data_IF_992193655804
#
_entry.id   IF_992193655804
#
_cell.length_a   1.000
_cell.length_b   1.000
_cell.length_c   1.000
_cell.angle_alpha   90.00
_cell.angle_beta   90.00
_cell.angle_gamma   90.00
#
_symmetry.space_group_name_H-M   'P 1'
#
loop_
_entity.id
_entity.type
_entity.pdbx_description
1 polymer ?
#
# COMPACT_ATOMS: atom_id res chain seq x y z
N UNK A 1 18.65 -0.29 -26.48
CA UNK A 1 18.63 -0.66 -24.43
C UNK A 1 18.72 0.83 -24.17
N UNK A 2 18.08 1.14 -23.35
CA UNK A 2 18.35 2.79 -22.27
C UNK A 2 19.11 2.03 -21.24
N UNK A 3 20.01 2.97 -21.42
CA UNK A 3 21.48 2.15 -19.81
C UNK A 3 20.46 2.87 -18.65
N UNK A 4 20.17 2.17 -18.04
CA UNK A 4 20.10 2.64 -16.00
C UNK A 4 20.95 4.17 -15.56
N UNK A 5 19.80 4.85 -15.67
CA UNK A 5 20.22 6.23 -15.00
C UNK A 5 21.04 6.08 -13.83
N UNK A 6 22.30 6.45 -13.19
CA UNK A 6 22.67 6.66 -11.65
C UNK A 6 21.34 6.41 -10.73
N UNK A 7 20.96 7.32 -10.70
CA UNK A 7 18.93 7.26 -9.72
C UNK A 7 17.92 6.26 -10.22
N UNK A 8 18.46 5.15 -11.42
CA UNK A 8 17.70 4.17 -11.13
C UNK A 8 18.19 3.22 -10.40
N UNK A 9 19.89 3.21 -10.45
CA UNK A 9 20.44 2.16 -10.11
C UNK A 9 20.13 2.27 -8.01
N UNK A 10 20.41 3.37 -8.16
CA UNK A 10 20.14 3.38 -6.45
C UNK A 10 18.91 3.78 -6.00
N UNK A 11 17.88 3.45 -6.52
CA UNK A 11 16.38 2.97 -6.48
C UNK A 11 16.43 1.56 -6.09
N UNK A 12 16.97 0.81 -7.47
CA UNK A 12 17.02 -0.39 -7.34
C UNK A 12 17.80 -0.97 -5.64
N UNK A 13 18.82 -0.64 -5.84
CA UNK A 13 20.31 -1.02 -4.60
C UNK A 13 18.76 -0.63 -3.40
N UNK A 14 18.26 0.37 -3.24
CA UNK A 14 17.33 0.56 -1.79
C UNK A 14 16.23 -0.70 -1.58
N UNK A 15 15.55 -0.42 -3.41
CA UNK A 15 14.13 -2.06 -2.96
C UNK A 15 15.03 -3.31 -1.88
N UNK A 16 15.88 -3.69 -2.92
CA UNK A 16 16.39 -4.89 -2.09
C UNK A 16 17.06 -4.61 -0.91
N UNK A 17 17.44 -3.97 -0.49
CA UNK A 17 17.70 -3.52 1.10
C UNK A 17 16.80 -3.03 1.84
N UNK A 18 15.49 -2.63 1.77
CA UNK A 18 13.94 -2.73 2.16
C UNK A 18 13.66 -4.37 2.49
N UNK A 19 13.53 -5.10 1.18
CA UNK A 19 13.61 -6.01 1.66
C UNK A 19 13.72 -7.23 2.57
N UNK A 20 15.53 -7.00 2.56
CA UNK A 20 16.09 -7.14 4.29
C UNK A 20 15.82 -6.58 5.05
N UNK A 21 16.00 -5.64 5.07
CA UNK A 21 15.47 -5.22 6.58
C UNK A 21 14.16 -5.33 7.09
N UNK A 22 12.79 -5.56 5.98
CA UNK A 22 12.04 -5.91 6.30
C UNK A 22 11.26 -7.37 7.00
N UNK A 23 12.52 -7.99 6.85
CA UNK A 23 12.94 -9.29 7.47
C UNK A 23 13.26 -8.93 9.02
N UNK A 24 13.63 -8.19 9.48
CA UNK A 24 14.39 -7.87 10.72
C UNK A 24 12.97 -7.43 12.14
N UNK A 25 13.40 -7.87 13.06
CA UNK A 25 12.73 -7.44 14.24
C UNK A 25 12.94 -5.54 14.16
N UNK A 26 14.05 -5.03 14.01
CA UNK A 26 14.41 -3.36 13.74
C UNK A 26 13.29 -2.76 13.03
N UNK A 27 12.73 -3.68 11.98
CA UNK A 27 11.93 -2.71 11.12
C UNK A 27 10.41 -2.62 11.97
N UNK A 28 10.24 -3.16 12.90
CA UNK A 28 8.98 -3.59 13.56
C UNK A 28 8.41 -2.41 14.60
N UNK A 29 7.26 -1.36 14.28
CA UNK A 29 6.79 -0.75 15.38
C UNK A 29 7.02 -1.40 16.87
N UNK A 30 7.92 -0.48 17.92
CA UNK A 30 8.11 -0.77 19.20
C UNK A 30 7.18 -1.05 20.26
N UNK A 31 5.67 -1.38 19.84
CA UNK A 31 4.78 -1.23 20.49
C UNK A 31 3.80 -2.78 20.30
N UNK A 32 2.91 -3.06 21.01
CA UNK A 32 2.25 -4.06 21.03
C UNK A 32 1.44 -4.10 19.75
N UNK A 33 1.51 -5.33 19.45
CA UNK A 33 0.07 -4.66 18.29
C UNK A 33 -1.35 -5.04 18.68
N UNK A 34 -1.84 -3.09 18.23
CA UNK A 34 -3.46 -3.37 18.84
C UNK A 34 -4.06 -4.33 18.27
N UNK A 35 -4.32 -5.11 17.37
CA UNK A 35 -4.99 -6.56 17.47
C UNK A 35 -5.04 -7.36 18.13
N UNK A 36 -3.86 -7.24 19.12
CA UNK A 36 -3.92 -8.70 19.87
C UNK A 36 -4.62 -8.00 21.15
N UNK A 37 -4.69 -7.14 21.03
CA UNK A 37 -5.43 -6.35 23.00
C UNK A 37 -6.90 -6.47 22.04
N UNK A 38 -7.94 -7.08 21.14
CA UNK A 38 -8.79 -7.43 20.77
C UNK A 38 -9.15 -8.81 21.47
N UNK A 39 -10.20 -9.02 22.33
CA UNK A 39 -10.49 -10.47 22.82
C UNK A 39 -12.25 -10.51 21.83
N UNK A 40 -12.30 -11.79 21.25
CA UNK A 40 -13.43 -12.23 20.71
C UNK A 40 -14.48 -12.64 21.74
N UNK A 41 -15.91 -12.01 21.80
CA UNK A 41 -16.59 -13.03 22.69
C UNK A 41 -16.60 -14.66 22.71
N UNK A 42 -16.75 -15.38 23.48
CA UNK A 42 -16.68 -16.75 23.46
C UNK A 42 -18.01 -17.45 23.11
N UNK A 43 -18.62 -17.43 22.00
CA UNK A 43 -20.10 -18.53 21.68
C UNK A 43 -19.91 -19.90 21.80
N UNK A 44 -20.96 -20.44 23.12
CA UNK A 44 -20.43 -21.61 23.73
C UNK A 44 -21.79 -22.49 22.78
N UNK A 45 -22.26 -21.87 22.21
CA UNK A 45 -23.84 -22.41 21.35
C UNK A 45 -24.11 -21.82 20.41
N UNK A 46 -23.04 -21.99 19.14
CA UNK A 46 -23.29 -21.49 17.56
C UNK A 46 -24.69 -21.58 17.10
N UNK A 47 -25.41 -22.85 17.21
CA UNK A 47 -26.81 -23.59 16.65
C UNK A 47 -26.17 -23.37 14.88
N UNK A 48 -25.10 -23.75 14.26
CA UNK A 48 -24.77 -24.03 12.87
C UNK A 48 -24.02 -25.07 12.95
N UNK A 49 -23.52 -25.19 11.85
CA UNK A 49 -22.90 -26.28 11.20
C UNK A 49 -21.28 -25.52 11.21
N UNK A 50 -20.45 -26.03 11.31
CA UNK A 50 -19.14 -24.82 10.78
C UNK A 50 -18.73 -24.96 9.51
N UNK A 51 -18.98 -25.69 8.46
CA UNK A 51 -18.89 -26.12 6.89
C UNK A 51 -20.49 -25.11 6.34
N UNK A 52 -21.12 -24.38 6.98
CA UNK A 52 -22.06 -23.05 6.51
C UNK A 52 -21.61 -22.24 6.44
N UNK A 53 -20.12 -22.09 7.03
CA UNK A 53 -20.10 -20.69 7.78
C UNK A 53 -19.39 -20.41 6.32
N UNK A 54 -19.98 -18.99 5.86
CA UNK A 54 -19.58 -18.77 4.36
C UNK A 54 -18.00 -17.14 4.98
N UNK A 55 -16.83 -17.03 4.08
CA UNK A 55 -15.75 -16.02 4.36
C UNK A 55 -15.76 -15.56 3.23
N UNK A 56 -16.29 -15.81 1.89
CA UNK A 56 -16.59 -15.00 1.17
C UNK A 56 -17.00 -13.71 0.96
N UNK A 57 -16.63 -12.84 0.08
CA UNK A 57 -16.89 -11.19 0.46
C UNK A 57 -16.46 -10.89 -1.46
N UNK A 58 -17.25 -9.73 -1.74
CA UNK A 58 -17.01 -8.85 -3.21
C UNK A 58 -16.15 -7.69 -2.43
N UNK A 59 -15.24 -7.92 -3.58
CA UNK A 59 -14.06 -6.50 -3.50
C UNK A 59 -13.69 -6.25 -4.98
N UNK A 60 -14.10 -4.86 -5.60
CA UNK A 60 -13.78 -4.71 -6.56
C UNK A 60 -14.70 -4.79 -7.76
N UNK A 61 -15.90 -5.75 -7.60
CA UNK A 61 -16.63 -6.36 -8.31
C UNK A 61 -16.25 -7.92 -8.51
N UNK A 62 -15.25 -8.47 -7.82
CA UNK A 62 -15.45 -9.38 -7.74
C UNK A 62 -14.76 -10.12 -6.76
N UNK A 63 -15.28 -11.86 -6.41
CA UNK A 63 -15.70 -12.85 -5.36
C UNK A 63 -14.07 -12.75 -4.72
N UNK A 64 -14.25 -13.42 -4.08
CA UNK A 64 -12.89 -13.10 -2.95
C UNK A 64 -13.30 -14.32 -2.10
N UNK A 65 -12.73 -15.54 -1.43
CA UNK A 65 -12.52 -16.32 -0.83
C UNK A 65 -12.62 -16.33 0.54
N UNK A 66 -12.10 -15.00 1.43
CA UNK A 66 -12.08 -14.59 1.95
C UNK A 66 -11.58 -12.59 2.04
N UNK A 67 -11.83 -12.27 3.21
CA UNK A 67 -11.49 -10.68 3.04
C UNK A 67 -10.31 -10.44 3.22
N UNK A 68 -8.91 -10.81 2.67
CA UNK A 68 -7.98 -10.31 3.07
C UNK A 68 -7.21 -10.10 1.52
N UNK A 69 -6.22 -8.93 1.68
CA UNK A 69 -5.33 -9.12 0.09
C UNK A 69 -4.19 -8.86 0.65
N UNK A 70 -3.41 -9.10 -0.47
CA UNK A 70 -1.30 -9.15 -0.13
C UNK A 70 -1.32 -8.03 -0.63
N UNK A 71 -0.61 -7.06 0.77
CA UNK A 71 -0.74 -5.50 -0.15
C UNK A 71 0.85 -4.67 -0.93
N UNK A 72 0.60 -4.20 -1.48
CA UNK A 72 1.86 -3.64 -2.37
C UNK A 72 2.67 -3.21 -1.54
N UNK A 73 4.00 -3.78 -1.21
CA UNK A 73 5.04 -3.37 -0.69
C UNK A 73 6.44 -3.35 -1.56
N UNK A 74 7.05 -4.26 -2.69
CA UNK A 74 8.23 -4.25 -3.35
C UNK A 74 7.63 -4.64 -5.06
N UNK A 75 8.77 -4.23 -5.58
CA UNK A 75 8.61 -4.46 -7.05
C UNK A 75 9.78 -3.01 -7.75
N UNK A 76 10.33 -3.63 -9.29
CA UNK A 76 10.91 -2.83 -9.63
C UNK A 76 12.49 -3.60 -9.67
N UNK A 77 12.99 -4.17 -8.96
CA UNK A 77 14.02 -5.06 -8.70
C UNK A 77 14.14 -6.69 -9.39
N UNK A 78 15.07 -7.30 -9.80
CA UNK A 78 14.92 -8.64 -10.17
C UNK A 78 14.23 -9.36 -9.43
N UNK A 79 14.73 -9.41 -7.92
CA UNK A 79 13.97 -9.87 -6.40
C UNK A 79 12.22 -9.25 -5.56
N UNK A 80 12.45 -8.02 -6.30
CA UNK A 80 10.80 -7.62 -6.22
C UNK A 80 9.78 -8.14 -6.93
N UNK A 81 10.56 -8.47 -8.16
CA UNK A 81 9.39 -8.99 -9.44
C UNK A 81 9.08 -10.05 -9.14
N UNK A 82 10.53 -11.30 -9.05
CA UNK A 82 10.02 -12.72 -8.45
C UNK A 82 9.50 -13.12 -7.07
N UNK A 83 8.95 -11.92 -6.35
CA UNK A 83 8.59 -12.12 -5.32
C UNK A 83 6.93 -11.56 -5.56
N UNK A 84 6.67 -10.21 -6.49
CA UNK A 84 5.18 -10.18 -7.10
C UNK A 84 5.09 -11.52 -7.71
N UNK A 85 6.20 -12.21 -8.70
CA UNK A 85 5.10 -13.24 -9.12
C UNK A 85 4.06 -14.17 -8.51
N UNK A 86 5.54 -14.60 -7.45
CA UNK A 86 4.85 -15.38 -6.45
C UNK A 86 3.75 -15.14 -5.19
N UNK A 87 3.76 -13.97 -5.04
CA UNK A 87 2.31 -13.32 -4.19
C UNK A 87 1.36 -13.55 -5.12
N UNK A 88 1.38 -12.94 -6.49
CA UNK A 88 -0.15 -13.54 -7.57
C UNK A 88 -0.62 -14.60 -7.94
N UNK A 89 0.46 -15.34 -8.17
CA UNK A 89 -0.07 -16.92 -7.87
C UNK A 89 -0.81 -17.17 -6.69
N UNK A 90 0.27 -17.26 -5.45
CA UNK A 90 -0.05 -17.85 -4.39
C UNK A 90 -1.97 -16.58 -3.68
N UNK A 91 -2.14 -15.87 -4.23
CA UNK A 91 -3.11 -14.78 -3.70
C UNK A 91 -4.29 -15.56 -4.74
N UNK A 92 -3.77 -15.64 -5.99
CA UNK A 92 -5.22 -16.40 -7.18
C UNK A 92 -5.42 -17.99 -6.58
N UNK A 93 -4.42 -18.69 -6.05
CA UNK A 93 -4.61 -19.92 -5.93
C UNK A 93 -6.14 -19.96 -4.10
N UNK A 94 -5.65 -18.95 -3.30
CA UNK A 94 -6.03 -18.82 -2.61
C UNK A 94 -7.40 -18.00 -2.14
N UNK A 95 -7.64 -17.09 -3.74
CA UNK A 95 -8.82 -16.54 -4.04
C UNK A 95 -8.69 -14.93 -2.98
N UNK A 96 -7.83 -14.62 -2.69
CA UNK A 96 -7.73 -13.39 -2.51
C UNK A 96 -7.17 -12.34 -3.02
N UNK A 97 -7.42 -10.99 -2.72
CA UNK A 97 -6.78 -9.51 -3.60
C UNK A 97 -5.66 -9.37 -3.35
N UNK A 98 -4.79 -8.86 -4.55
CA UNK A 98 -3.24 -8.51 -4.97
C UNK A 98 -2.75 -7.65 -4.96
N UNK A 99 -1.55 -6.46 -4.28
CA UNK A 99 -1.45 -5.05 -4.59
C UNK A 99 -0.29 -5.56 -4.84
N UNK A 100 0.48 -4.57 -6.02
CA UNK A 100 1.95 -4.14 -6.34
C UNK A 100 2.43 -3.07 -6.00
N UNK A 101 3.90 -3.46 -5.53
CA UNK A 101 4.38 -2.04 -5.08
C UNK A 101 4.52 -1.09 -6.14
N UNK A 102 5.10 -0.17 -5.90
CA UNK A 102 5.21 1.58 -6.59
C UNK A 102 5.59 0.68 -7.70
N UNK A 103 4.80 1.26 -9.02
CA UNK A 103 4.93 1.26 -10.61
C UNK A 103 6.52 2.64 -11.35
N UNK A 104 6.12 3.23 -10.30
CA UNK A 104 7.37 4.19 -11.34
C UNK A 104 8.55 3.61 -11.93
N UNK A 105 9.61 2.95 -10.85
CA UNK A 105 10.38 2.48 -11.63
C UNK A 105 10.02 1.36 -13.15
N UNK A 106 9.63 0.35 -12.80
CA UNK A 106 9.06 -0.54 -13.63
C UNK A 106 8.44 0.52 -15.36
N UNK A 107 7.36 1.38 -15.16
CA UNK A 107 7.32 2.02 -15.87
C UNK A 107 8.69 2.63 -16.82
N UNK A 108 9.30 3.66 -15.83
CA UNK A 108 10.39 4.41 -16.34
C UNK A 108 11.25 3.44 -17.16
N UNK A 109 11.46 2.29 -17.02
CA UNK A 109 12.23 1.34 -17.67
C UNK A 109 12.02 0.26 -18.50
N UNK A 110 10.33 0.71 -18.63
CA UNK A 110 10.30 -0.19 -20.37
C UNK A 110 9.70 -1.45 -19.08
N UNK A 111 9.20 -2.15 -18.12
CA UNK A 111 9.49 -3.29 -17.91
C UNK A 111 7.95 -3.36 -17.58
N UNK A 112 7.23 -4.57 -18.16
CA UNK A 112 6.17 -4.68 -17.74
C UNK A 112 5.64 -5.57 -17.35
N UNK A 113 4.53 -6.03 -16.47
CA UNK A 113 4.25 -6.09 -15.15
C UNK A 113 2.66 -7.34 -15.92
N UNK A 114 2.66 -7.22 -16.90
CA UNK A 114 0.81 -8.48 -17.50
C UNK A 114 1.26 -9.77 -17.08
N UNK A 115 3.07 -10.27 -16.90
CA UNK A 115 2.81 -11.10 -16.25
C UNK A 115 2.10 -11.49 -15.25
N UNK A 116 1.59 -10.49 -14.18
CA UNK A 116 1.53 -10.42 -12.74
C UNK A 116 -0.30 -11.31 -13.00
N UNK A 117 -1.22 -9.99 -14.06
CA UNK A 117 -2.34 -10.58 -14.66
C UNK A 117 -2.68 -11.99 -14.62
N UNK A 118 -1.50 -12.67 -15.89
CA UNK A 118 -1.66 -14.15 -16.69
C UNK A 118 -1.96 -15.04 -15.25
N UNK A 119 -1.11 -15.00 -13.98
CA UNK A 119 -0.94 -15.49 -12.90
C UNK A 119 -2.01 -15.35 -12.21
N UNK A 120 -2.60 -14.59 -12.06
CA UNK A 120 -3.69 -14.07 -10.95
C UNK A 120 -4.94 -13.56 -11.97
N UNK A 121 -5.32 -14.37 -12.56
CA UNK A 121 -6.44 -13.62 -13.45
C UNK A 121 -8.24 -13.58 -13.05
N UNK A 122 -8.41 -14.05 -12.08
CA UNK A 122 -9.58 -14.35 -11.13
C UNK A 122 -10.08 -13.36 -10.13
N UNK A 123 -8.52 -12.99 -9.35
CA UNK A 123 -8.85 -12.23 -8.28
C UNK A 123 -8.63 -10.43 -8.69
N UNK A 124 -8.41 -9.53 -8.12
CA UNK A 124 -8.73 -8.26 -8.03
C UNK A 124 -7.39 -8.04 -7.55
N UNK A 125 -6.35 -7.14 -8.77
CA UNK A 125 -4.78 -6.52 -9.11
C UNK A 125 -5.06 -5.11 -8.83
N UNK A 126 -4.14 -4.10 -8.02
CA UNK A 126 -4.00 -3.34 -7.38
C UNK A 126 -2.86 -2.31 -7.71
N UNK A 127 -3.15 -1.70 -8.77
CA UNK A 127 -1.31 -0.60 -9.33
C UNK A 127 -1.46 -0.10 -8.25
N UNK A 128 -0.39 0.46 -8.43
CA UNK A 128 0.56 1.19 -7.24
C UNK A 128 1.73 2.64 -7.94
N UNK A 129 1.38 3.82 -7.53
CA UNK A 129 1.86 4.81 -7.53
C UNK A 129 1.88 5.80 -6.26
N UNK A 130 3.12 6.44 -6.06
CA UNK A 130 2.95 7.66 -4.88
C UNK A 130 2.32 8.71 -5.10
N UNK A 131 1.16 9.14 -4.46
CA UNK A 131 0.69 10.69 -4.33
C UNK A 131 1.88 11.96 -4.75
N UNK A 132 2.96 12.26 -4.48
CA UNK A 132 4.10 13.17 -5.21
C UNK A 132 4.30 12.80 -6.73
N UNK A 133 4.08 11.64 -6.89
CA UNK A 133 4.36 11.01 -8.17
C UNK A 133 3.26 11.57 -9.05
N UNK A 134 1.81 11.19 -8.37
CA UNK A 134 0.72 11.65 -9.01
C UNK A 134 0.58 13.61 -9.15
N UNK A 135 1.26 13.80 -8.35
CA UNK A 135 1.21 15.42 -8.69
C UNK A 135 2.29 16.14 -9.07
N UNK A 136 3.04 15.17 -9.86
CA UNK A 136 4.07 15.95 -10.93
C UNK A 136 3.50 16.07 -12.15
N UNK A 137 3.99 16.92 -13.45
CA UNK A 137 3.49 16.93 -14.57
C UNK A 137 3.00 16.09 -15.47
N UNK A 138 3.56 15.21 -15.58
CA UNK A 138 3.15 13.66 -15.97
C UNK A 138 2.07 12.99 -15.01
N UNK A 139 1.94 13.06 -13.86
CA UNK A 139 1.48 12.47 -13.02
C UNK A 139 0.49 11.25 -13.35
N UNK A 140 -0.64 11.92 -14.03
CA UNK A 140 -2.12 11.47 -14.52
C UNK A 140 -1.33 10.32 -15.72
N UNK A 141 -0.59 10.68 -16.83
CA UNK A 141 0.18 9.21 -17.41
C UNK A 141 1.04 8.45 -16.94
N UNK A 142 1.30 8.48 -15.95
CA UNK A 142 2.04 7.55 -15.06
C UNK A 142 1.06 6.55 -14.72
N UNK A 143 0.09 7.31 -14.62
CA UNK A 143 -0.97 6.85 -13.43
C UNK A 143 -2.05 5.88 -14.34
N UNK A 144 -2.23 6.20 -16.05
CA UNK A 144 -2.72 5.38 -16.69
C UNK A 144 -1.89 4.20 -17.05
N UNK A 145 -0.48 4.24 -17.37
CA UNK A 145 0.29 3.05 -17.88
C UNK A 145 0.52 2.54 -16.69
N UNK A 146 0.42 2.63 -15.69
CA UNK A 146 0.42 1.84 -14.19
C UNK A 146 -0.80 0.98 -14.44
N UNK A 147 -1.95 1.61 -14.84
CA UNK A 147 -3.26 0.30 -15.20
C UNK A 147 -3.04 -0.48 -16.18
N UNK A 148 -2.53 0.33 -17.60
CA UNK A 148 -2.79 -0.26 -18.63
C UNK A 148 -1.63 -1.45 -18.49
N UNK A 149 -0.68 -1.17 -18.09
CA UNK A 149 0.23 -2.55 -18.45
C UNK A 149 0.50 -3.68 -16.92
N UNK A 150 -0.67 -3.38 -16.37
CA UNK A 150 -0.85 -4.47 -15.08
C UNK A 150 -2.17 -4.76 -15.24
N UNK A 151 -3.01 -4.22 -16.44
CA UNK A 151 -4.91 -4.47 -16.34
C UNK A 151 -5.10 -3.96 -14.87
N UNK A 152 -4.94 -3.42 -14.07
CA UNK A 152 -5.40 -3.30 -12.73
C UNK A 152 -6.97 -2.99 -12.60
N UNK A 153 -7.38 -3.64 -11.26
CA UNK A 153 -8.85 -3.40 -11.25
C UNK A 153 -9.04 -2.08 -10.31
N UNK A 154 -7.59 -1.37 -9.70
CA UNK A 154 -7.91 -0.42 -9.06
C UNK A 154 -6.84 -0.29 -9.16
N UNK A 155 -6.29 1.53 -9.08
CA UNK A 155 -5.22 1.97 -8.60
C UNK A 155 -5.02 3.15 -7.15
N UNK A 156 -3.53 1.91 -6.64
CA UNK A 156 -3.50 2.66 -5.15
C UNK A 156 -2.58 3.80 -5.31
N UNK A 157 -2.97 5.12 -4.57
CA UNK A 157 -2.17 6.03 -4.86
C UNK A 157 -2.08 5.82 -3.19
N UNK A 158 -0.63 5.70 -2.73
CA UNK A 158 0.05 5.53 -1.11
C UNK A 158 0.47 7.22 -1.12
N UNK A 159 0.32 7.37 0.13
CA UNK A 159 0.27 8.76 0.96
C UNK A 159 1.86 8.02 1.80
N UNK A 160 2.96 8.57 2.03
CA UNK A 160 4.24 8.07 2.62
C UNK A 160 5.07 9.12 3.40
N UNK A 161 4.63 10.40 3.46
CA UNK A 161 5.10 11.83 4.18
C UNK A 161 6.42 11.56 5.30
N UNK A 162 6.17 11.15 6.37
CA UNK A 162 7.00 10.50 7.07
C UNK A 162 7.86 9.43 6.69
N UNK A 163 8.15 8.48 5.61
CA UNK A 163 8.97 8.19 5.06
C UNK A 163 9.89 8.87 4.23
N UNK A 164 9.22 9.41 3.57
CA UNK A 164 9.91 10.15 2.33
C UNK A 164 11.00 11.46 2.88
N UNK A 165 10.26 12.41 3.95
CA UNK A 165 11.34 12.79 5.06
C UNK A 165 12.56 12.27 5.44
N UNK A 166 12.63 11.23 5.86
CA UNK A 166 13.51 10.11 7.03
C UNK A 166 14.91 9.54 5.23
N UNK A 167 14.17 9.49 4.14
CA UNK A 167 14.23 9.09 3.02
C UNK A 167 15.84 9.65 2.44
N UNK A 168 16.84 9.58 2.26
CA UNK A 168 18.01 10.59 1.78
C UNK A 168 17.30 10.72 0.38
N UNK A 169 16.72 10.38 -0.26
CA UNK A 169 16.48 10.36 -1.72
C UNK A 169 14.73 10.58 -1.74
N UNK A 170 14.45 11.24 -0.65
CA UNK A 170 13.09 11.44 -0.41
C UNK A 170 12.38 12.92 -1.05
N UNK A 171 11.23 12.67 -1.46
CA UNK A 171 10.58 13.95 -2.05
C UNK A 171 9.56 14.25 -1.08
N UNK A 172 9.92 15.51 -1.07
CA UNK A 172 9.18 16.33 0.37
C UNK A 172 8.26 17.63 0.38
N UNK A 173 7.94 17.57 -1.19
CA UNK A 173 6.68 18.87 -1.92
C UNK A 173 5.66 17.77 -1.71
N UNK A 174 4.40 18.21 -0.97
CA UNK A 174 3.18 17.44 -0.98
C UNK A 174 2.31 18.27 -1.44
N UNK A 175 2.60 19.60 -2.28
CA UNK A 175 1.73 20.82 -2.53
C UNK A 175 0.95 19.99 -3.79
N UNK A 176 -0.79 19.99 -3.82
CA UNK A 176 -1.23 20.02 -5.22
C UNK A 176 -1.69 18.45 -4.91
N UNK A 177 -1.31 17.74 -4.09
CA UNK A 177 -1.28 15.95 -4.25
C UNK A 177 -2.58 15.74 -3.77
N UNK A 178 -3.91 16.18 -3.28
CA UNK A 178 -4.95 16.13 -2.49
C UNK A 178 -5.91 16.36 -4.34
N UNK A 179 -5.36 18.00 -4.71
CA UNK A 179 -6.35 18.13 -6.38
C UNK A 179 -6.28 17.13 -7.53
N UNK A 180 -4.63 16.34 -7.34
CA UNK A 180 -3.85 15.76 -8.40
C UNK A 180 -5.01 14.30 -8.25
N UNK A 181 -5.28 14.27 -6.90
CA UNK A 181 -6.19 12.61 -6.22
C UNK A 181 -7.49 12.80 -7.00
N UNK A 182 -8.16 14.33 -7.11
CA UNK A 182 -9.59 14.63 -7.07
C UNK A 182 -9.24 14.49 -9.01
N UNK A 183 -8.53 14.80 -9.64
CA UNK A 183 -8.39 15.05 -11.24
C UNK A 183 -8.22 12.94 -11.34
N UNK A 184 -7.55 12.07 -10.57
CA UNK A 184 -7.65 11.31 -10.94
C UNK A 184 -8.80 10.42 -10.63
N UNK A 185 -9.46 10.53 -9.94
CA UNK A 185 -10.35 10.20 -9.69
C UNK A 185 -11.80 10.59 -10.64
N UNK A 186 -12.11 11.46 -11.38
CA UNK A 186 -12.74 11.86 -12.24
C UNK A 186 -12.42 11.38 -13.63
N UNK A 187 -11.18 10.96 -13.82
CA UNK A 187 -10.31 10.55 -15.66
C UNK A 187 -10.26 9.47 -15.70
N UNK A 188 -9.46 8.63 -14.35
CA UNK A 188 -9.11 7.56 -14.75
C UNK A 188 -10.09 6.16 -14.81
N UNK A 189 -10.02 5.68 -15.35
CA UNK A 189 -10.87 4.30 -15.79
C UNK A 189 -10.87 3.47 -14.49
N UNK A 190 -10.37 3.02 -13.76
CA UNK A 190 -10.69 2.11 -12.45
C UNK A 190 -10.54 3.00 -11.04
N UNK A 191 -11.32 2.13 -9.76
CA UNK A 191 -11.27 3.09 -9.60
C UNK A 191 -9.87 3.33 -8.33
N UNK A 192 -10.30 4.46 -7.44
CA UNK A 192 -8.91 4.77 -7.16
C UNK A 192 -8.81 4.93 -5.68
N UNK A 193 -7.97 3.60 -5.00
CA UNK A 193 -7.64 3.86 -3.45
C UNK A 193 -6.80 4.24 -2.80
N UNK A 194 -6.71 4.64 -1.59
CA UNK A 194 -5.87 5.47 -1.16
C UNK A 194 -5.75 4.95 -0.08
N UNK A 195 -3.92 4.68 0.31
CA UNK A 195 -3.14 4.52 1.22
C UNK A 195 -2.06 4.95 1.66
N UNK A 196 -2.17 4.75 3.48
CA UNK A 196 -0.60 5.19 3.90
C UNK A 196 0.24 3.79 4.27
N UNK A 197 1.46 3.75 4.56
CA UNK A 197 2.49 2.72 4.28
C UNK A 197 2.73 2.19 6.06
N UNK A 198 2.02 2.48 6.75
CA UNK A 198 2.77 2.35 8.34
C UNK A 198 1.93 3.39 9.53
N UNK A 199 1.99 5.08 9.24
CA UNK A 199 1.84 6.13 9.85
C UNK A 199 0.61 5.64 10.41
N UNK A 200 -0.18 5.58 9.18
CA UNK A 200 -2.03 5.40 9.09
C UNK A 200 -2.23 6.86 8.67
N UNK A 201 -4.15 6.53 8.25
CA UNK A 201 -4.68 7.75 7.81
C UNK A 201 -5.69 8.52 8.56
N UNK A 202 -5.70 9.31 8.79
CA UNK A 202 -6.70 10.08 10.11
C UNK A 202 -8.17 10.31 9.82
N UNK A 203 -9.08 10.41 10.75
CA UNK A 203 -10.28 10.72 10.43
C UNK A 203 -10.55 12.14 9.59
N UNK A 204 -9.95 13.19 9.84
CA UNK A 204 -9.68 14.56 9.15
C UNK A 204 -9.19 14.23 7.60
N UNK A 205 -7.91 13.67 7.43
CA UNK A 205 -7.92 13.10 5.95
C UNK A 205 -8.67 12.11 5.35
N UNK A 206 -9.29 11.18 5.58
CA UNK A 206 -10.51 10.83 5.51
C UNK A 206 -11.37 10.58 4.95
N UNK A 207 -11.67 12.16 5.53
CA UNK A 207 -13.36 13.26 5.12
C UNK A 207 -12.32 13.75 4.02
N UNK A 208 -11.32 14.72 3.82
CA UNK A 208 -10.88 15.20 2.79
C UNK A 208 -11.24 14.15 1.08
N UNK A 209 -10.45 12.90 1.54
CA UNK A 209 -10.16 12.33 0.54
C UNK A 209 -11.25 11.50 -0.52
N UNK A 210 -12.55 11.61 1.14
CA UNK A 210 -14.12 11.76 0.38
C UNK A 210 -14.84 12.28 -0.40
N UNK A 211 -14.50 13.64 0.32
CA UNK A 211 -15.10 15.07 -0.28
C UNK A 211 -14.42 14.97 -1.81
N UNK A 212 -13.54 14.52 -2.16
CA UNK A 212 -13.05 14.40 -3.72
C UNK A 212 -13.49 13.05 -4.40
N UNK A 213 -13.99 12.09 -3.95
CA UNK A 213 -14.54 11.13 -4.79
C UNK A 213 -14.25 9.99 -4.37
N UNK A 214 -12.99 9.72 -3.24
CA UNK A 214 -12.26 8.60 -2.83
C UNK A 214 -13.52 7.38 -1.92
N UNK A 215 -13.67 6.45 -2.15
CA UNK A 215 -14.41 5.58 -1.83
C UNK A 215 -13.31 3.81 -1.00
N UNK A 216 -12.51 3.98 -1.66
CA UNK A 216 -11.54 3.13 -0.80
C UNK A 216 -9.93 3.83 -0.06
N UNK A 217 -10.11 3.27 1.02
CA UNK A 217 -9.03 3.97 1.95
C UNK A 217 -8.33 2.66 3.10
N UNK A 218 -7.16 2.44 2.22
CA UNK A 218 -6.75 1.67 3.58
C UNK A 218 -5.79 2.39 4.13
N UNK A 219 -6.13 2.36 5.38
CA UNK A 219 -5.55 2.96 6.77
C UNK A 219 -3.80 3.04 7.60
N UNK A 220 -4.06 1.59 6.89
CA UNK A 220 -1.86 1.01 6.88
C UNK A 220 -2.13 2.21 8.38
N UNK A 221 -2.68 1.34 9.35
CA UNK A 221 -1.67 1.75 10.99
C UNK A 221 -0.92 1.06 11.63
N UNK A 222 -0.20 1.73 12.59
CA UNK A 222 0.77 1.79 12.88
C UNK A 222 0.89 0.25 13.99
N UNK A 223 1.42 -0.79 14.30
CA UNK A 223 1.80 -2.07 14.31
C UNK A 223 2.46 -3.23 13.79
N UNK A 224 2.54 -2.82 12.69
CA UNK A 224 3.53 -4.20 12.06
C UNK A 224 4.64 -3.41 11.47
N UNK A 225 5.51 -3.54 10.27
CA UNK A 225 6.65 -2.87 9.63
C UNK A 225 6.41 -1.35 10.17
N UNK A 226 7.43 -0.63 10.52
CA UNK A 226 7.38 0.81 10.50
C UNK A 226 8.41 1.09 9.55
N UNK A 227 8.22 2.09 8.53
CA UNK A 227 8.82 2.44 7.23
C UNK A 227 9.96 3.64 7.51
N UNK A 228 9.06 4.13 8.38
CA UNK A 228 10.06 5.11 9.14
C UNK A 228 11.65 4.50 9.63
N UNK A 229 11.45 3.14 10.63
CA UNK A 229 12.47 2.52 10.68
C UNK A 229 13.54 1.56 10.23
N UNK A 230 12.93 1.40 8.78
CA UNK A 230 13.47 1.21 7.71
C UNK A 230 14.52 2.08 6.87
N UNK A 231 14.26 3.33 7.32
CA UNK A 231 14.77 4.62 6.41
C UNK A 231 15.56 4.95 7.49
N UNK A 232 15.75 5.00 8.79
CA UNK A 232 16.27 5.66 9.58
C UNK A 232 17.62 4.53 9.61
N UNK A 233 17.11 3.02 9.62
CA UNK A 233 18.32 2.00 9.40
C UNK A 233 19.37 2.22 8.88
N UNK A 234 19.11 3.15 7.45
CA UNK A 234 19.57 3.30 6.29
C UNK A 234 20.55 4.44 6.46
N UNK A 235 20.52 4.91 7.73
CA UNK A 235 20.89 6.14 8.11
C UNK A 235 22.58 6.12 8.72
N UNK A 236 23.64 7.06 8.44
CA UNK A 236 24.05 6.89 10.09
C UNK A 236 23.76 7.18 11.18
N UNK A 237 24.63 5.89 12.22
CA UNK A 237 23.92 6.36 13.71
C UNK A 237 23.81 7.61 13.81
N UNK A 238 24.56 8.44 13.75
CA UNK A 238 24.27 10.10 14.26
C UNK A 238 22.96 11.05 13.58
N UNK A 239 22.72 10.20 11.97
CA UNK A 239 21.66 10.90 11.89
C UNK A 239 20.38 10.61 12.56
N UNK A 240 20.36 8.65 12.46
CA UNK A 240 19.33 8.09 13.21
C UNK A 240 18.90 8.62 14.27
N UNK A 241 19.23 8.97 15.47
CA UNK A 241 19.16 9.49 16.65
C UNK A 241 18.15 10.93 16.56
N UNK A 242 18.21 11.49 15.23
CA UNK A 242 17.25 12.90 15.27
C UNK A 242 16.14 12.30 14.58
N UNK A 243 15.61 11.43 14.27
CA UNK A 243 14.46 10.99 13.56
C UNK A 243 13.78 9.65 14.93
N UNK A 244 14.54 9.03 16.19
CA UNK A 244 14.08 8.14 17.03
C UNK A 244 13.11 8.57 17.71
N UNK A 245 12.28 9.81 17.28
CA UNK A 245 11.00 10.25 17.90
C UNK A 245 9.61 9.82 17.87
N UNK A 246 10.08 9.58 16.19
CA UNK A 246 9.21 9.37 15.01
C UNK A 246 9.46 7.85 14.62
N UNK A 247 10.14 7.18 15.03
CA UNK A 247 9.96 5.79 14.72
C UNK A 247 8.86 4.92 15.01
N UNK A 248 8.12 5.20 16.09
CA UNK A 248 6.81 4.41 16.56
C UNK A 248 5.53 5.33 16.34
N UNK A 249 6.08 6.74 15.56
CA UNK A 249 4.37 7.43 15.53
C UNK A 249 3.99 6.81 14.26
N UNK A 250 2.15 7.14 14.49
CA UNK A 250 1.40 6.53 13.87
C UNK A 250 0.06 6.28 14.56
N UNK A 251 -0.79 6.50 13.71
CA UNK A 251 -2.19 5.95 14.59
C UNK A 251 -2.59 4.32 14.79
N UNK A 252 -2.76 4.20 16.33
CA UNK A 252 -3.77 2.58 16.06
C UNK A 252 -4.99 2.27 15.24
N UNK A 253 -4.52 1.17 14.85
CA UNK A 253 -5.99 1.17 14.49
C UNK A 253 -7.22 0.67 14.82
N UNK A 254 -7.08 -0.19 15.88
CA UNK A 254 -8.46 0.27 17.16
C UNK A 254 -9.30 0.90 17.33
N UNK A 255 -8.30 2.70 17.55
CA UNK A 255 -8.78 4.01 17.28
C UNK A 255 -9.32 4.53 16.06
N UNK A 256 -8.83 4.26 14.69
CA UNK A 256 -9.27 4.93 13.85
C UNK A 256 -10.25 4.22 12.92
N UNK A 257 -10.30 2.74 13.00
CA UNK A 257 -11.64 1.77 12.42
C UNK A 257 -12.86 2.29 12.86
N UNK A 258 -13.07 2.59 14.20
CA UNK A 258 -14.61 2.44 14.80
C UNK A 258 -14.85 4.27 14.40
N UNK A 259 -13.57 5.08 14.32
CA UNK A 259 -13.92 6.52 14.02
C UNK A 259 -14.28 6.76 12.61
N UNK A 260 -13.72 5.74 11.31
CA UNK A 260 -14.03 5.83 10.26
C UNK A 260 -15.38 5.23 9.75
N UNK A 261 -16.04 3.86 10.80
CA UNK A 261 -17.44 3.22 10.52
C UNK A 261 -18.29 4.64 10.82
N UNK A 262 -17.91 5.57 11.14
CA UNK A 262 -18.57 6.65 11.54
C UNK A 262 -19.52 7.56 10.45
N UNK A 263 -18.29 7.65 9.77
CA UNK A 263 -18.15 8.27 8.63
C UNK A 263 -19.59 7.71 7.41
N UNK A 264 -18.75 6.59 7.14
CA UNK A 264 -19.13 5.62 6.06
C UNK A 264 -20.84 4.83 6.71
N UNK A 265 -21.55 5.28 8.04
CA UNK A 265 -22.54 4.85 7.96
C UNK A 265 -23.62 5.78 7.77
N UNK A 266 -23.01 7.43 7.48
CA UNK A 266 -23.55 8.71 7.09
C UNK A 266 -24.29 8.77 5.89
N UNK A 267 -23.44 7.82 4.80
CA UNK A 267 -23.68 7.99 3.04
C UNK A 267 -24.46 6.38 3.25
#
# INVERSE_FOLDING_TARGET
MINPTTKDLISSARKDVHIDLSKSELSRFNIVHPLDLITLPHNALPEMDFDDVDTSCEFLNKELSFPFMITGMTGGTPRGNRLNLAFAEVANQCGVAFGVGSQRSSIANGKSQKELRKLAPKIPIIGNIGGIQLAQENGLELAKAAIEDLEADALAIHLNPLQEIIQPEGESNWSGVLNSIEIAVKTLPCPILIKEVGAGISLPVAKKLHNVGVYYIDVACAGGTSWARIEAERLPKSQRELYEPFLDWGHLITDILPEMRQILQQI
#
